data_IF_699952712510
#
_entry.id   IF_699952712510
#
_cell.length_a   1.000
_cell.length_b   1.000
_cell.length_c   1.000
_cell.angle_alpha   90.00
_cell.angle_beta   90.00
_cell.angle_gamma   90.00
#
_symmetry.space_group_name_H-M   'P 1'
#
loop_
_entity.id
_entity.type
_entity.pdbx_description
1 polymer ?
#
# COMPACT_ATOMS: atom_id res chain seq x y z
N UNK A 1 -17.47 -16.80 18.15
CA UNK A 1 -16.39 -15.81 18.92
C UNK A 1 -15.63 -15.04 17.61
N UNK A 2 -15.23 -15.80 16.60
CA UNK A 2 -14.64 -15.21 15.87
C UNK A 2 -15.55 -13.95 14.80
N UNK A 3 -16.84 -14.54 14.50
CA UNK A 3 -17.76 -13.10 14.00
C UNK A 3 -18.22 -12.15 14.75
N UNK A 4 -17.70 -12.15 15.77
CA UNK A 4 -18.06 -11.23 17.04
C UNK A 4 -17.24 -10.76 17.01
N UNK A 5 -16.07 -11.04 16.95
CA UNK A 5 -14.29 -10.55 17.07
C UNK A 5 -14.10 -9.39 15.62
N UNK A 6 -14.73 -9.55 14.24
CA UNK A 6 -14.62 -8.90 13.55
C UNK A 6 -15.57 -7.81 13.20
N UNK A 7 -16.70 -8.01 14.07
CA UNK A 7 -17.76 -6.97 13.72
C UNK A 7 -18.09 -5.74 14.53
N UNK A 8 -16.34 -5.38 15.38
CA UNK A 8 -16.65 -4.41 16.18
C UNK A 8 -16.82 -2.79 15.32
N UNK A 9 -17.13 -1.96 14.34
CA UNK A 9 -17.61 -0.71 13.76
C UNK A 9 -17.88 -1.27 12.39
N UNK A 10 -18.91 -0.33 12.10
CA UNK A 10 -19.43 -0.07 10.85
C UNK A 10 -18.56 0.83 9.89
N UNK A 11 -17.61 0.28 9.22
CA UNK A 11 -16.39 0.60 8.65
C UNK A 11 -17.42 1.29 7.25
N UNK A 12 -16.89 2.57 7.05
CA UNK A 12 -17.81 3.32 5.93
C UNK A 12 -17.24 2.86 4.59
N UNK A 13 -17.57 2.10 3.89
CA UNK A 13 -17.04 1.29 2.99
C UNK A 13 -17.24 2.52 1.59
N UNK A 14 -17.72 3.40 1.56
CA UNK A 14 -17.80 4.54 0.59
C UNK A 14 -16.26 5.11 1.04
N UNK A 15 -16.03 5.57 2.19
CA UNK A 15 -14.86 6.58 2.60
C UNK A 15 -13.82 5.18 2.54
N UNK A 16 -13.38 4.11 2.41
CA UNK A 16 -12.72 2.76 2.30
C UNK A 16 -12.19 3.00 0.54
N UNK A 17 -13.31 2.81 -0.01
CA UNK A 17 -13.67 3.23 -1.65
C UNK A 17 -12.67 4.33 -1.76
N UNK A 18 -13.00 5.56 -1.36
CA UNK A 18 -12.72 6.75 -2.18
C UNK A 18 -11.06 6.94 -1.56
N UNK A 19 -10.44 6.08 -0.16
CA UNK A 19 -9.34 6.54 0.14
C UNK A 19 -8.42 5.03 -0.96
N UNK A 20 -8.89 4.12 -1.72
CA UNK A 20 -8.06 3.45 -2.20
C UNK A 20 -8.07 3.82 -3.49
N UNK A 21 -9.18 4.52 -3.78
CA UNK A 21 -8.79 4.92 -5.33
C UNK A 21 -8.39 6.15 -5.55
N UNK A 22 -8.27 7.12 -4.53
CA UNK A 22 -7.46 8.15 -4.44
C UNK A 22 -5.85 7.84 -4.28
N UNK A 23 -5.36 7.03 -3.60
CA UNK A 23 -4.22 6.47 -3.41
C UNK A 23 -3.67 6.05 -4.87
N UNK A 24 -4.21 5.01 -5.27
CA UNK A 24 -4.00 4.32 -6.21
C UNK A 24 -3.70 5.00 -7.11
N UNK A 25 -4.86 5.81 -7.66
CA UNK A 25 -4.34 6.91 -8.51
C UNK A 25 -3.43 8.00 -8.63
N UNK A 26 -2.90 8.14 -7.19
CA UNK A 26 -1.79 9.23 -7.14
C UNK A 26 -0.52 8.53 -6.98
N UNK A 27 -0.58 7.52 -6.50
CA UNK A 27 0.53 6.38 -6.94
C UNK A 27 1.05 5.97 -8.16
N UNK A 28 -0.02 5.77 -9.09
CA UNK A 28 0.31 5.22 -10.44
C UNK A 28 0.74 6.87 -11.41
N UNK A 29 0.19 7.67 -10.65
CA UNK A 29 0.50 9.24 -11.66
C UNK A 29 2.01 9.36 -10.98
N UNK A 30 2.42 9.57 -9.83
CA UNK A 30 3.35 9.78 -9.30
C UNK A 30 4.83 8.77 -9.83
N UNK A 31 4.37 7.19 -9.87
CA UNK A 31 5.26 6.12 -10.87
C UNK A 31 5.12 6.40 -11.94
N UNK A 32 4.32 6.80 -12.71
CA UNK A 32 4.26 6.76 -14.18
C UNK A 32 5.56 8.09 -14.79
N UNK A 33 5.02 9.31 -14.16
CA UNK A 33 5.83 10.59 -14.58
C UNK A 33 7.73 10.01 -14.22
N UNK A 34 7.26 10.12 -12.91
CA UNK A 34 9.18 9.66 -12.72
C UNK A 34 9.98 8.42 -13.50
N UNK A 35 8.93 7.37 -14.32
CA UNK A 35 9.67 6.44 -15.20
C UNK A 35 9.75 7.27 -16.45
N UNK A 36 9.07 8.31 -16.78
CA UNK A 36 9.54 9.28 -17.93
C UNK A 36 10.55 9.71 -17.78
N UNK A 37 10.94 10.75 -16.80
CA UNK A 37 11.50 11.33 -16.12
C UNK A 37 13.02 10.95 -16.08
N UNK A 38 13.15 10.01 -15.34
CA UNK A 38 14.17 8.89 -14.81
C UNK A 38 14.73 8.47 -16.40
N UNK A 39 14.13 7.97 -17.05
CA UNK A 39 14.68 7.01 -18.28
C UNK A 39 15.39 5.89 -17.74
N UNK A 40 15.61 5.43 -16.97
CA UNK A 40 16.62 4.14 -16.17
C UNK A 40 16.39 3.07 -17.07
N UNK A 41 17.53 2.31 -17.79
CA UNK A 41 17.43 1.33 -18.17
C UNK A 41 17.12 0.07 -17.37
N UNK A 42 16.23 -1.11 -17.90
CA UNK A 42 16.32 -2.04 -16.64
C UNK A 42 17.27 -3.54 -17.17
N UNK A 43 17.82 -4.20 -16.03
CA UNK A 43 18.38 -5.07 -16.32
C UNK A 43 18.24 -6.33 -17.16
N UNK A 44 17.38 -6.25 -17.73
CA UNK A 44 16.81 -7.81 -18.52
C UNK A 44 17.42 -7.03 -19.99
N UNK A 45 17.83 -5.48 -20.44
CA UNK A 45 17.95 -5.01 -21.46
C UNK A 45 19.44 -5.43 -21.72
N UNK A 46 20.45 -5.84 -21.27
CA UNK A 46 21.53 -6.01 -21.54
C UNK A 46 21.42 -7.41 -22.33
N UNK A 47 20.62 -8.35 -22.02
CA UNK A 47 20.10 -9.50 -22.67
C UNK A 47 20.35 -9.18 -24.26
N UNK A 48 19.06 -8.46 -24.36
CA UNK A 48 18.39 -7.79 -25.48
C UNK A 48 19.57 -7.08 -26.42
N UNK A 49 20.09 -6.40 -25.93
CA UNK A 49 21.32 -5.67 -26.77
C UNK A 49 22.57 -6.54 -27.02
N UNK A 50 22.92 -7.81 -26.54
CA UNK A 50 23.96 -8.80 -26.87
C UNK A 50 25.07 -7.90 -25.87
N UNK A 51 25.08 -7.48 -24.70
CA UNK A 51 26.35 -6.66 -23.85
C UNK A 51 27.27 -7.67 -23.85
N UNK A 52 28.42 -7.23 -24.72
CA UNK A 52 29.95 -8.20 -24.11
C UNK A 52 30.78 -7.51 -23.82
N UNK A 53 30.59 -8.16 -22.34
CA UNK A 53 32.16 -8.06 -21.04
C UNK A 53 33.08 -7.65 -21.65
N UNK A 54 33.55 -8.02 -22.83
CA UNK A 54 34.95 -7.42 -23.04
C UNK A 54 35.26 -6.34 -23.31
N UNK A 55 34.18 -5.73 -24.37
CA UNK A 55 34.01 -4.56 -25.01
C UNK A 55 33.30 -3.60 -23.86
N UNK A 56 33.12 -4.00 -22.97
CA UNK A 56 31.65 -3.09 -21.78
C UNK A 56 30.73 -2.26 -22.75
N UNK A 57 30.26 -3.15 -23.93
CA UNK A 57 28.99 -2.15 -24.62
C UNK A 57 28.31 -3.38 -25.65
N UNK A 58 26.96 -2.93 -25.75
CA UNK A 58 26.19 -3.97 -26.60
C UNK A 58 26.97 -3.99 -27.79
N UNK A 59 26.63 -5.37 -28.22
CA UNK A 59 27.50 -5.42 -29.52
C UNK A 59 26.80 -5.26 -30.67
N UNK A 60 25.30 -5.03 -30.40
CA UNK A 60 23.98 -5.01 -31.30
C UNK A 60 23.94 -3.09 -31.80
N UNK A 61 24.60 -3.25 -33.12
CA UNK A 61 24.39 -1.24 -33.46
C UNK A 61 23.33 -1.64 -33.84
N UNK A 62 22.25 -1.91 -34.61
CA UNK A 62 20.95 -1.77 -34.80
C UNK A 62 19.80 -1.64 -33.86
N UNK A 63 19.65 -0.27 -33.80
CA UNK A 63 18.57 -0.22 -32.72
C UNK A 63 17.15 -1.19 -32.97
N UNK A 64 17.21 -1.86 -33.73
CA UNK A 64 16.23 -2.93 -33.94
C UNK A 64 16.11 -4.03 -32.80
N UNK A 65 16.99 -4.10 -31.57
CA UNK A 65 16.78 -4.34 -30.99
C UNK A 65 15.57 -3.78 -29.34
N UNK A 66 15.72 -2.97 -29.72
CA UNK A 66 14.70 -1.72 -28.79
C UNK A 66 13.49 -1.42 -29.23
N UNK A 67 13.20 -2.09 -30.42
CA UNK A 67 11.89 -2.31 -31.34
C UNK A 67 11.28 -4.23 -30.91
N UNK A 68 12.52 -4.55 -30.75
CA UNK A 68 12.40 -5.84 -30.03
C UNK A 68 11.53 -6.46 -29.05
N UNK A 69 11.80 -5.30 -28.24
CA UNK A 69 11.72 -5.36 -26.66
C UNK A 69 10.36 -6.06 -26.01
N UNK A 70 10.41 -6.90 -25.39
CA UNK A 70 9.24 -7.07 -24.28
C UNK A 70 7.75 -6.89 -24.66
N UNK A 71 7.24 -5.58 -24.54
CA UNK A 71 6.43 -4.67 -24.27
C UNK A 71 6.05 -3.47 -24.96
N UNK A 72 6.59 -3.23 -26.30
CA UNK A 72 6.86 -2.12 -26.99
C UNK A 72 7.26 -1.16 -26.77
N UNK A 73 7.34 -0.15 -27.76
CA UNK A 73 8.25 1.41 -27.57
C UNK A 73 8.68 1.67 -26.16
N UNK A 74 10.22 1.88 -25.74
CA UNK A 74 10.35 2.54 -25.17
C UNK A 74 10.81 1.76 -23.39
N UNK A 75 9.83 0.78 -23.72
CA UNK A 75 9.93 -0.02 -22.24
C UNK A 75 10.98 -0.22 -21.65
N UNK A 76 12.25 -0.46 -22.03
CA UNK A 76 13.80 -0.84 -21.93
C UNK A 76 13.92 0.35 -20.85
N UNK A 77 13.60 1.51 -21.39
CA UNK A 77 13.68 2.81 -20.14
C UNK A 77 13.17 3.25 -19.15
N UNK A 78 11.87 2.21 -18.73
CA UNK A 78 11.37 2.07 -17.81
C UNK A 78 11.72 0.98 -16.44
N UNK A 79 12.82 1.54 -15.88
CA UNK A 79 13.24 0.69 -14.58
C UNK A 79 12.52 1.35 -13.70
N UNK A 80 13.51 2.70 -13.06
CA UNK A 80 13.17 3.47 -12.09
C UNK A 80 11.52 4.37 -12.41
N UNK A 81 10.83 3.88 -10.86
CA UNK A 81 10.39 3.44 -9.92
C UNK A 81 9.82 2.00 -10.23
N UNK A 82 9.64 0.65 -9.56
CA UNK A 82 9.10 -0.44 -9.96
C UNK A 82 7.65 0.43 -9.68
N UNK A 83 6.36 0.33 -10.97
CA UNK A 83 5.31 0.14 -10.62
C UNK A 83 4.52 -0.88 -9.80
N UNK A 84 4.91 -2.32 -10.51
CA UNK A 84 4.48 -3.32 -9.40
C UNK A 84 4.61 -3.03 -7.97
N UNK A 85 5.67 -2.72 -7.36
CA UNK A 85 6.39 -2.42 -6.17
C UNK A 85 4.94 -1.12 -5.54
N UNK A 86 4.96 0.16 -5.91
CA UNK A 86 3.88 1.00 -5.88
C UNK A 86 3.01 0.45 -5.90
N UNK A 87 2.38 0.33 -6.56
CA UNK A 87 0.77 -0.37 -6.53
C UNK A 87 0.49 -1.30 -5.71
N UNK A 88 1.54 -2.16 -5.41
CA UNK A 88 1.36 -3.41 -4.21
C UNK A 88 1.47 -3.29 -3.13
N UNK A 89 2.75 -2.25 -2.77
CA UNK A 89 2.25 -1.58 -1.29
C UNK A 89 1.33 -0.44 -1.10
N UNK A 90 1.11 -0.03 -1.93
CA UNK A 90 -0.16 1.14 -1.77
C UNK A 90 -1.04 0.57 -1.36
N UNK A 91 -1.98 -0.74 -2.45
CA UNK A 91 -3.39 -1.25 -1.69
C UNK A 91 -3.15 -2.58 -0.97
N UNK A 92 -1.75 -3.27 -0.68
CA UNK A 92 -1.73 -3.72 0.61
C UNK A 92 -1.70 -3.25 1.77
N UNK A 93 -1.04 -2.05 1.99
CA UNK A 93 -1.48 -1.22 3.30
C UNK A 93 -2.29 -0.80 3.87
N UNK A 94 -3.00 -0.41 2.67
CA UNK A 94 -4.15 0.34 2.94
C UNK A 94 -4.89 -1.15 3.22
N UNK A 95 -5.36 -2.04 2.40
CA UNK A 95 -5.89 -3.31 3.23
C UNK A 95 -5.12 -4.02 4.40
N UNK A 96 -4.16 -3.83 4.75
CA UNK A 96 -3.88 -3.86 6.42
C UNK A 96 -4.19 -3.14 7.33
N UNK A 97 -4.28 -1.97 6.96
CA UNK A 97 -5.04 -0.86 7.86
C UNK A 97 -6.12 -0.70 7.71
N UNK A 98 -7.16 -1.85 6.82
CA UNK A 98 -8.51 -1.85 6.47
C UNK A 98 -8.72 -2.97 7.54
N UNK A 99 -7.96 -4.17 7.55
CA UNK A 99 -8.12 -4.86 8.20
C UNK A 99 -8.15 -5.38 9.57
N UNK A 100 -6.76 -4.43 10.09
CA UNK A 100 -6.74 -3.59 11.56
C UNK A 100 -8.02 -3.13 12.38
N UNK A 101 -8.64 -1.75 11.53
CA UNK A 101 -9.53 -1.42 11.69
C UNK A 101 -10.84 -1.98 12.13
N UNK A 102 -11.21 -3.33 11.11
CA UNK A 102 -12.02 -3.83 11.74
C UNK A 102 -12.42 -4.95 12.49
N UNK A 103 -11.23 -5.11 13.73
CA UNK A 103 -11.04 -5.47 14.61
C UNK A 103 -11.94 -4.89 15.76
N UNK A 104 -12.16 -5.55 16.55
CA UNK A 104 -13.04 -5.14 17.83
C UNK A 104 -11.93 -4.80 18.79
N UNK A 105 -12.38 -3.74 19.32
CA UNK A 105 -10.87 -3.09 20.25
C UNK A 105 -10.91 -3.57 21.81
N UNK A 106 -12.09 -3.87 21.84
CA UNK A 106 -12.67 -5.09 23.27
C UNK A 106 -11.49 -5.93 23.67
N UNK A 107 -11.35 -6.52 22.26
CA UNK A 107 -10.58 -7.43 22.41
C UNK A 107 -9.32 -7.72 22.36
N UNK A 108 -8.96 -6.23 22.28
CA UNK A 108 -7.25 -5.71 22.15
C UNK A 108 -5.97 -6.79 22.78
N UNK A 109 -6.92 -6.71 24.22
CA UNK A 109 -5.78 -7.64 24.96
C UNK A 109 -5.74 -9.30 25.28
N UNK A 110 -6.70 -9.51 24.04
CA UNK A 110 -6.86 -11.45 23.94
C UNK A 110 -5.75 -11.74 22.94
N UNK A 111 -5.58 -13.18 22.96
CA UNK A 111 -4.83 -14.20 22.48
C UNK A 111 -4.92 -14.32 20.78
N UNK A 112 -6.75 -13.68 20.73
CA UNK A 112 -7.48 -13.58 19.67
C UNK A 112 -6.99 -12.92 18.32
N UNK A 113 -6.72 -11.24 19.47
CA UNK A 113 -6.45 -10.33 18.97
C UNK A 113 -4.91 -10.26 18.34
N UNK A 114 -4.04 -10.69 18.87
CA UNK A 114 -2.91 -11.02 19.05
C UNK A 114 -2.34 -12.02 17.33
N UNK A 115 -3.34 -12.90 17.06
CA UNK A 115 -3.56 -13.99 15.92
C UNK A 115 -3.66 -12.93 15.26
N UNK A 116 -5.03 -11.98 15.12
CA UNK A 116 -5.55 -11.52 13.90
C UNK A 116 -4.59 -10.24 13.71
N UNK A 117 -3.84 -9.67 14.49
CA UNK A 117 -3.11 -8.28 14.15
C UNK A 117 -1.85 -9.60 12.76
N UNK A 118 -1.30 -10.77 13.52
CA UNK A 118 -0.48 -10.79 12.39
C UNK A 118 -0.75 -11.56 10.99
N UNK A 119 -2.43 -11.98 10.92
CA UNK A 119 -3.04 -12.16 9.65
C UNK A 119 -3.33 -11.14 9.05
N UNK A 120 -3.69 -10.15 9.73
CA UNK A 120 -3.89 -8.75 9.13
C UNK A 120 -2.57 -8.25 7.79
N UNK A 121 -1.29 -8.59 8.82
CA UNK A 121 0.12 -8.45 7.96
C UNK A 121 0.42 -9.29 6.82
N UNK A 122 -0.69 -10.42 6.61
CA UNK A 122 -0.70 -11.41 5.20
C UNK A 122 -0.65 -10.52 4.10
N UNK A 123 -1.29 -9.20 3.43
CA UNK A 123 -1.18 -8.37 2.45
C UNK A 123 0.18 -8.34 2.09
N UNK A 124 0.97 -7.57 3.61
CA UNK A 124 2.00 -7.40 2.57
C UNK A 124 2.84 -8.61 2.75
N UNK A 125 2.87 -9.27 2.87
CA UNK A 125 3.96 -10.28 2.26
C UNK A 125 3.46 -10.47 1.27
N UNK A 126 2.19 -10.72 0.97
CA UNK A 126 1.72 -10.56 -0.61
C UNK A 126 2.61 -9.54 -1.78
N UNK A 127 2.61 -8.27 -1.24
CA UNK A 127 3.20 -7.22 -1.77
C UNK A 127 4.72 -7.70 -1.69
N UNK A 128 5.54 -7.85 -1.00
CA UNK A 128 6.71 -8.14 -0.96
C UNK A 128 7.22 -9.28 -1.94
N UNK A 129 6.11 -10.51 -2.22
CA UNK A 129 6.53 -11.30 -3.22
C UNK A 129 5.95 -10.80 -4.50
N UNK A 130 5.21 -9.51 -4.55
CA UNK A 130 4.95 -9.17 -6.14
C UNK A 130 6.25 -8.15 -6.17
N UNK A 131 7.05 -7.48 -5.34
CA UNK A 131 7.73 -7.30 -5.25
C UNK A 131 9.08 -7.87 -5.64
N UNK A 132 9.42 -8.63 -5.05
CA UNK A 132 10.94 -9.56 -5.03
C UNK A 132 10.29 -10.63 -6.71
N UNK A 133 9.10 -10.95 -7.05
CA UNK A 133 8.89 -11.31 -8.62
C UNK A 133 9.69 -10.34 -9.38
N UNK A 134 9.64 -9.07 -9.32
CA UNK A 134 10.51 -8.11 -10.37
C UNK A 134 12.09 -8.08 -10.51
N UNK A 135 12.64 -8.65 -9.41
CA UNK A 135 14.09 -8.53 -9.22
C UNK A 135 14.04 -9.83 -10.16
N UNK A 136 13.56 -11.14 -9.76
CA UNK A 136 13.97 -12.04 -9.70
C UNK A 136 13.53 -12.04 -11.51
N UNK A 137 12.86 -11.77 -11.99
CA UNK A 137 12.50 -11.63 -13.33
C UNK A 137 13.48 -10.69 -14.53
N UNK A 138 14.24 -10.09 -13.41
CA UNK A 138 15.29 -8.94 -14.08
C UNK A 138 15.03 -7.64 -14.79
N UNK A 139 13.19 -7.39 -14.31
CA UNK A 139 12.58 -6.00 -14.60
C UNK A 139 13.32 -5.10 -13.63
N UNK A 140 13.13 -5.05 -12.29
CA UNK A 140 14.03 -3.92 -11.73
C UNK A 140 15.21 -4.41 -10.96
N UNK A 141 16.02 -3.10 -10.30
CA UNK A 141 17.07 -2.99 -9.64
C UNK A 141 16.56 -3.10 -7.95
N UNK A 142 17.10 -3.42 -7.06
CA UNK A 142 16.60 -3.52 -5.86
C UNK A 142 15.86 -2.22 -5.09
N UNK A 143 17.05 -1.45 -5.79
CA UNK A 143 16.85 0.36 -5.40
C UNK A 143 15.42 0.85 -6.22
N UNK A 144 15.16 -0.04 -7.44
CA UNK A 144 13.92 0.66 -8.02
C UNK A 144 12.60 -0.07 -7.29
N UNK A 145 12.85 -0.76 -6.72
CA UNK A 145 11.64 -1.95 -5.99
C UNK A 145 11.69 -1.21 -4.68
N UNK A 146 12.79 -0.93 -3.91
CA UNK A 146 12.20 -0.01 -2.60
C UNK A 146 11.76 1.18 -3.02
N UNK A 147 12.10 2.08 -3.84
CA UNK A 147 11.41 3.52 -4.07
C UNK A 147 10.53 3.10 -4.66
N UNK A 148 10.03 2.28 -5.38
CA UNK A 148 8.44 2.09 -5.29
C UNK A 148 7.52 1.61 -4.39
N UNK A 149 7.90 1.30 -3.67
CA UNK A 149 7.59 0.67 -2.01
C UNK A 149 7.14 1.35 -0.93
N UNK A 150 8.20 2.79 -0.88
CA UNK A 150 7.89 3.67 -0.29
C UNK A 150 7.18 4.83 -1.15
N UNK A 151 6.99 4.70 -2.37
CA UNK A 151 6.01 5.55 -2.64
C UNK A 151 4.43 5.07 -2.51
N UNK A 152 4.38 3.88 -2.67
CA UNK A 152 3.07 3.24 -2.76
C UNK A 152 2.58 2.84 -1.12
N UNK A 153 3.60 2.42 0.09
CA UNK A 153 3.43 2.76 1.64
C UNK A 153 3.24 4.29 1.82
N UNK A 154 4.13 5.48 1.43
CA UNK A 154 3.71 6.99 1.69
C UNK A 154 2.34 7.23 1.36
N UNK A 155 1.83 7.00 0.10
CA UNK A 155 0.61 7.62 -0.22
C UNK A 155 -0.65 6.70 0.35
N UNK A 156 -0.51 5.62 1.05
CA UNK A 156 -1.83 4.49 1.37
C UNK A 156 -1.63 5.15 2.71
N UNK A 157 -0.55 5.88 3.28
CA UNK A 157 -0.45 6.29 4.87
C UNK A 157 -1.49 7.84 4.54
N UNK A 158 -0.91 8.71 3.67
CA UNK A 158 -1.49 9.85 3.79
C UNK A 158 -2.57 9.89 3.57
N UNK A 159 -3.69 9.15 2.16
CA UNK A 159 -5.22 8.82 1.89
C UNK A 159 -5.84 7.94 3.25
N UNK A 160 -5.22 7.15 3.81
CA UNK A 160 -5.85 6.68 5.05
C UNK A 160 -6.38 7.82 5.95
N UNK A 161 -4.87 8.94 6.38
CA UNK A 161 -5.58 9.75 6.94
C UNK A 161 -6.53 10.84 6.96
N UNK A 162 -6.30 11.25 5.42
CA UNK A 162 -7.18 12.28 4.63
C UNK A 162 -8.56 11.86 4.51
N UNK A 163 -8.94 10.59 4.21
CA UNK A 163 -10.37 9.60 4.55
C UNK A 163 -11.13 9.42 5.60
N UNK A 164 -10.10 9.38 6.83
CA UNK A 164 -10.32 8.82 8.43
C UNK A 164 -9.45 9.32 9.29
N UNK A 165 -9.54 10.81 9.27
CA UNK A 165 -8.87 12.44 10.50
C UNK A 165 -10.00 10.90 11.21
N UNK A 166 -8.28 10.71 12.32
CA UNK A 166 -8.51 10.42 13.49
C UNK A 166 -9.97 10.19 14.35
N UNK A 167 -11.09 9.34 14.20
CA UNK A 167 -11.95 9.81 15.61
C UNK A 167 -12.04 9.95 16.94
N UNK A 168 -10.99 10.84 17.11
CA UNK A 168 -10.87 11.29 18.56
C UNK A 168 -10.07 12.34 19.00
N UNK A 169 -10.99 13.75 18.90
CA UNK A 169 -10.12 14.68 20.00
C UNK A 169 -11.36 15.47 20.36
N UNK A 170 -12.56 15.45 20.58
CA UNK A 170 -13.43 16.02 21.40
C UNK A 170 -14.74 15.15 21.25
N UNK A 171 -15.72 14.28 21.26
CA UNK A 171 -17.07 13.97 21.88
C UNK A 171 -16.57 13.73 23.21
N UNK A 172 -16.75 14.59 24.72
CA UNK A 172 -17.15 13.26 25.56
C UNK A 172 -17.79 12.51 25.84
N UNK A 173 -18.03 11.49 26.76
CA UNK A 173 -18.80 10.24 26.65
C UNK A 173 -20.55 10.87 26.64
N UNK A 174 -21.02 11.12 26.21
CA UNK A 174 -22.32 10.98 26.10
C UNK A 174 -22.88 10.44 28.05
N UNK A 175 -22.64 11.37 28.89
CA UNK A 175 -23.09 11.12 30.33
C UNK A 175 -24.60 10.87 30.08
N UNK A 176 -24.83 9.39 30.37
CA UNK A 176 -26.34 8.95 30.62
C UNK A 176 -27.11 10.30 31.29
N UNK A 177 -27.55 10.88 30.82
CA UNK A 177 -28.54 11.97 31.42
C UNK A 177 -29.70 11.52 32.31
N UNK A 178 -29.85 10.29 32.24
CA UNK A 178 -31.31 10.02 32.48
C UNK A 178 -30.98 8.91 34.42
N UNK A 179 -29.97 9.21 34.34
CA UNK A 179 -29.39 8.47 36.00
C UNK A 179 -29.70 9.38 37.12
N UNK A 180 -29.37 10.62 37.22
CA UNK A 180 -28.93 11.66 37.91
C UNK A 180 -30.69 12.42 38.47
N UNK A 181 -31.73 12.31 37.62
CA UNK A 181 -32.91 13.02 38.04
C UNK A 181 -33.98 12.13 38.42
N UNK A 182 -33.46 10.67 39.44
CA UNK A 182 -33.91 10.03 39.63
C UNK A 182 -34.05 9.54 41.44
N UNK A 183 -32.82 10.42 41.81
CA UNK A 183 -32.30 10.16 43.34
C UNK A 183 -32.35 11.79 44.45
N UNK A 184 -32.73 12.72 43.42
CA UNK A 184 -33.40 13.66 44.84
C UNK A 184 -35.14 13.89 45.19
N UNK A 185 -35.43 13.11 46.17
CA UNK A 185 -36.49 13.46 46.96
C UNK A 185 -36.35 13.54 48.19
N UNK A 186 -35.23 13.85 48.83
CA UNK A 186 -34.54 13.95 50.30
C UNK A 186 -33.87 14.70 50.54
N UNK A 187 -33.51 16.09 50.35
CA UNK A 187 -32.69 16.97 50.54
C UNK A 187 -33.86 18.44 50.78
N UNK A 188 -34.72 18.21 51.41
CA UNK A 188 -35.72 19.24 51.79
C UNK A 188 -36.47 19.36 53.14
N UNK A 189 -35.77 19.25 54.21
CA UNK A 189 -36.35 19.85 55.37
C UNK A 189 -35.03 20.29 56.26
#
# INVERSE_FOLDING_TARGET
MFALFVRGKKIDLHRTWCAHTSALGTTLCVTEVLKRYVGRLRPNTYEYCGFSLELLRCTDTDDDWAKSFPTGQRNWAKSFPSGHASVSFCGCVLLVWYLRSSANVKYQHTFVWRIWALISLSPLALAIMIAASRVADYYHFVGDVVAGSIIGACNALIFSRIHFPSQNLITPPETNQEEEEALDPFVAL
#
